data_IF_815326280552
#
_entry.id   IF_815326280552
#
_cell.length_a   1.000
_cell.length_b   1.000
_cell.length_c   1.000
_cell.angle_alpha   90.00
_cell.angle_beta   90.00
_cell.angle_gamma   90.00
#
_symmetry.space_group_name_H-M   'P 1'
#
loop_
_entity.id
_entity.type
_entity.pdbx_description
1 polymer ?
#
# COMPACT_ATOMS: atom_id res chain seq x y z
N UNK A 1 -57.59 59.89 15.15
CA UNK A 1 -57.27 59.30 13.40
C UNK A 1 -55.53 59.24 13.31
N UNK A 2 -54.59 59.94 14.23
CA UNK A 2 -53.32 60.60 14.20
C UNK A 2 -52.57 59.24 14.50
N UNK A 3 -53.14 58.23 15.33
CA UNK A 3 -52.66 56.86 15.91
C UNK A 3 -52.83 55.93 15.27
N UNK A 4 -53.91 55.59 14.55
CA UNK A 4 -53.84 54.60 13.68
C UNK A 4 -52.73 54.62 12.25
N UNK A 5 -52.65 55.50 11.91
CA UNK A 5 -51.71 56.20 10.69
C UNK A 5 -50.03 55.42 11.38
N UNK A 6 -49.81 55.79 12.57
CA UNK A 6 -48.64 55.08 13.04
C UNK A 6 -48.95 53.93 13.47
N UNK A 7 -49.46 52.92 13.46
CA UNK A 7 -49.85 51.50 13.72
C UNK A 7 -49.69 50.75 12.30
N UNK A 8 -50.26 51.64 11.36
CA UNK A 8 -50.39 51.11 9.99
C UNK A 8 -49.07 51.25 9.23
N UNK A 9 -48.17 52.03 9.73
CA UNK A 9 -46.65 52.65 9.05
C UNK A 9 -45.88 51.77 9.66
N UNK A 10 -45.96 51.06 11.02
CA UNK A 10 -45.02 49.98 11.96
C UNK A 10 -45.39 48.89 11.54
N UNK A 11 -46.43 48.24 11.08
CA UNK A 11 -46.86 47.36 10.76
C UNK A 11 -46.31 47.12 9.04
N UNK A 12 -46.19 47.98 8.18
CA UNK A 12 -45.47 47.85 7.04
C UNK A 12 -43.78 47.65 7.20
N UNK A 13 -43.27 47.73 8.21
CA UNK A 13 -41.85 47.52 8.48
C UNK A 13 -41.67 46.43 9.05
N UNK A 14 -42.22 45.41 9.33
CA UNK A 14 -41.84 44.07 10.21
C UNK A 14 -42.17 42.70 8.77
N UNK A 15 -42.94 43.12 7.33
CA UNK A 15 -42.88 42.18 6.33
C UNK A 15 -41.71 41.97 5.75
N UNK A 16 -40.36 42.65 5.85
CA UNK A 16 -38.68 42.86 5.40
C UNK A 16 -38.12 41.55 6.01
N UNK A 17 -38.06 40.36 6.48
CA UNK A 17 -37.94 39.16 6.39
C UNK A 17 -37.22 38.82 5.18
N UNK A 18 -36.26 39.14 4.22
CA UNK A 18 -35.69 38.60 3.00
C UNK A 18 -34.91 37.39 4.22
N UNK A 19 -35.87 36.01 3.60
CA UNK A 19 -35.62 35.33 4.25
C UNK A 19 -34.66 34.44 2.80
N UNK A 20 -33.08 34.63 3.03
CA UNK A 20 -32.40 34.91 2.02
C UNK A 20 -32.25 33.30 1.65
N UNK A 21 -32.42 33.19 0.48
CA UNK A 21 -32.69 31.89 0.24
C UNK A 21 -30.86 31.03 0.01
N UNK A 22 -31.22 30.31 0.89
CA UNK A 22 -30.04 29.69 1.66
C UNK A 22 -29.64 28.13 0.26
N UNK A 23 -28.92 28.70 -0.97
CA UNK A 23 -28.55 27.68 -1.70
C UNK A 23 -27.55 26.88 -1.22
N UNK A 24 -27.83 25.85 -0.84
CA UNK A 24 -26.56 25.12 -0.33
C UNK A 24 -26.11 24.42 -1.10
N UNK A 25 -24.69 24.94 -1.64
CA UNK A 25 -24.26 24.38 -2.62
C UNK A 25 -23.53 22.60 -1.63
N UNK A 26 -23.72 21.40 -2.44
CA UNK A 26 -23.55 20.08 -1.61
C UNK A 26 -23.14 19.36 -3.16
N UNK A 27 -21.37 18.73 -2.65
CA UNK A 27 -20.94 18.22 -3.85
C UNK A 27 -21.56 16.76 -3.59
N UNK A 28 -22.06 16.19 -4.42
CA UNK A 28 -22.72 15.10 -4.43
C UNK A 28 -22.11 13.95 -5.40
N UNK A 29 -21.70 12.95 -4.98
CA UNK A 29 -20.91 11.72 -5.49
C UNK A 29 -20.87 10.69 -4.74
N UNK A 30 -22.21 10.07 -4.11
CA UNK A 30 -22.56 9.20 -3.88
C UNK A 30 -22.79 7.75 -4.52
N UNK A 31 -23.07 8.40 -5.53
CA UNK A 31 -22.98 7.39 -7.10
C UNK A 31 -22.18 6.77 -7.89
N UNK A 32 -21.03 7.79 -7.70
CA UNK A 32 -19.44 7.96 -8.28
C UNK A 32 -18.66 7.00 -8.09
N UNK A 33 -17.99 5.97 -8.81
CA UNK A 33 -16.98 4.96 -8.19
C UNK A 33 -15.94 5.86 -8.14
N UNK A 34 -14.87 5.37 -6.86
CA UNK A 34 -13.91 5.81 -7.11
C UNK A 34 -12.69 5.36 -8.14
N UNK A 35 -11.79 6.40 -8.61
CA UNK A 35 -10.44 5.81 -10.18
C UNK A 35 -9.34 5.94 -9.11
N UNK A 36 -8.31 5.61 -9.95
CA UNK A 36 -7.23 6.23 -9.57
C UNK A 36 -6.32 6.41 -11.24
N UNK A 37 -5.45 7.79 -10.71
CA UNK A 37 -4.76 7.75 -12.36
C UNK A 37 -3.64 6.36 -12.28
N UNK A 38 -3.25 6.26 -13.60
CA UNK A 38 -2.19 5.04 -13.63
C UNK A 38 -0.75 5.66 -13.17
N UNK A 39 -0.45 7.19 -13.32
CA UNK A 39 0.72 7.39 -13.33
C UNK A 39 0.57 8.62 -12.32
N UNK A 40 -0.10 8.56 -11.27
CA UNK A 40 0.29 9.78 -10.51
C UNK A 40 -0.79 8.94 -8.59
N UNK A 41 -0.22 9.76 -8.11
CA UNK A 41 -0.85 9.39 -6.47
C UNK A 41 -2.27 9.62 -6.71
N UNK A 42 -3.01 10.65 -7.69
CA UNK A 42 -4.23 10.48 -7.61
C UNK A 42 -5.50 9.62 -7.84
N UNK A 43 -6.44 9.64 -6.51
CA UNK A 43 -7.98 9.18 -6.97
C UNK A 43 -8.73 10.61 -6.99
N UNK A 44 -9.88 9.90 -8.30
CA UNK A 44 -10.89 10.46 -8.06
C UNK A 44 -12.34 10.26 -8.12
N UNK A 45 -13.23 11.19 -8.44
CA UNK A 45 -14.62 10.46 -8.60
C UNK A 45 -15.03 11.94 -9.97
N UNK A 46 -15.84 11.37 -10.42
CA UNK A 46 -16.33 12.14 -11.78
C UNK A 46 -18.14 12.15 -11.50
N UNK A 47 -18.48 13.20 -11.65
CA UNK A 47 -20.36 13.48 -11.57
C UNK A 47 -20.52 14.44 -12.72
N UNK A 48 -20.63 13.93 -14.30
CA UNK A 48 -21.10 14.92 -15.14
C UNK A 48 -19.81 15.74 -15.36
N UNK A 49 -20.29 16.57 -14.78
CA UNK A 49 -19.23 18.27 -15.10
C UNK A 49 -18.51 18.08 -13.90
N UNK A 50 -18.30 17.48 -12.66
CA UNK A 50 -18.12 17.75 -11.62
C UNK A 50 -17.21 16.44 -11.05
N UNK A 51 -16.07 16.93 -10.81
CA UNK A 51 -14.91 16.11 -10.42
C UNK A 51 -14.36 16.07 -8.59
N UNK A 52 -14.51 15.41 -8.28
CA UNK A 52 -13.66 15.25 -6.78
C UNK A 52 -11.99 14.74 -6.87
N UNK A 53 -11.36 15.29 -6.34
CA UNK A 53 -9.56 14.86 -6.73
C UNK A 53 -9.39 14.76 -5.26
N UNK A 54 -8.99 13.92 -5.27
CA UNK A 54 -7.91 13.30 -4.04
C UNK A 54 -6.60 12.72 -4.48
N UNK A 55 -5.72 13.93 -3.94
CA UNK A 55 -4.20 13.13 -4.26
C UNK A 55 -3.69 12.95 -3.04
N UNK A 56 -3.35 11.50 -2.75
CA UNK A 56 -2.27 11.45 -1.28
C UNK A 56 -1.16 10.39 -1.84
N UNK A 57 -0.28 10.21 -0.94
CA UNK A 57 1.02 9.16 -1.51
C UNK A 57 0.67 7.72 -1.16
N UNK A 58 0.17 7.04 -1.91
CA UNK A 58 0.67 5.39 -2.45
C UNK A 58 0.66 5.16 -0.45
N UNK A 59 1.71 5.49 -0.11
CA UNK A 59 2.05 4.81 1.00
C UNK A 59 0.82 4.86 1.97
N UNK A 60 -0.02 5.80 1.93
CA UNK A 60 -1.38 5.61 2.83
C UNK A 60 -2.22 4.71 3.03
N UNK A 61 -2.43 4.17 1.57
CA UNK A 61 -2.63 2.58 1.44
C UNK A 61 -2.08 1.12 1.32
N UNK A 62 -1.40 1.12 2.71
CA UNK A 62 -0.27 -0.54 2.72
C UNK A 62 -1.67 -1.70 2.52
N UNK A 63 -1.33 -2.34 1.94
CA UNK A 63 -2.18 -3.67 1.96
C UNK A 63 -1.91 -4.41 3.35
N UNK A 64 -2.46 -3.69 3.55
CA UNK A 64 -2.60 -4.24 5.44
C UNK A 64 -3.53 -4.03 6.03
N UNK A 65 -4.19 -4.89 6.32
CA UNK A 65 -6.15 -4.97 7.53
C UNK A 65 -5.61 -3.48 8.73
N UNK A 66 -6.57 -2.56 9.04
CA UNK A 66 -6.67 -2.07 10.09
C UNK A 66 -7.46 -2.84 11.40
N UNK A 67 -7.17 -2.29 12.08
CA UNK A 67 -8.21 -2.56 13.66
C UNK A 67 -9.47 -2.25 13.48
N UNK A 68 -9.85 -3.46 13.38
CA UNK A 68 -11.47 -2.47 14.37
C UNK A 68 -11.62 -1.26 14.80
N UNK A 69 -12.59 -0.04 14.25
CA UNK A 69 -12.45 1.00 14.67
C UNK A 69 -11.22 1.84 14.60
N UNK A 70 -10.05 1.29 14.18
CA UNK A 70 -9.03 1.91 14.43
C UNK A 70 -8.47 2.47 12.66
N UNK A 71 -9.04 3.43 12.25
CA UNK A 71 -8.56 3.41 10.99
C UNK A 71 -7.14 4.47 10.39
N UNK A 72 -6.57 4.45 9.51
CA UNK A 72 -5.07 5.17 9.31
C UNK A 72 -5.60 6.39 8.94
N UNK A 73 -5.12 7.12 9.81
CA UNK A 73 -5.39 9.03 10.06
C UNK A 73 -3.81 9.66 9.01
N UNK A 74 -4.77 10.15 8.02
CA UNK A 74 -3.63 11.36 6.92
C UNK A 74 -4.55 12.70 7.35
N UNK A 75 -3.56 13.37 7.66
CA UNK A 75 -3.93 14.76 8.07
C UNK A 75 -3.77 15.43 6.31
N UNK A 76 -4.71 16.13 5.75
CA UNK A 76 -5.05 17.15 4.62
C UNK A 76 -3.58 18.52 4.76
N UNK A 77 -3.31 18.31 4.08
CA UNK A 77 -2.29 19.16 4.05
C UNK A 77 -0.82 18.89 3.39
N UNK A 78 0.34 19.41 3.49
CA UNK A 78 1.74 19.15 2.28
C UNK A 78 1.38 18.07 1.27
N UNK A 79 1.53 17.01 1.40
CA UNK A 79 1.32 16.27 0.04
C UNK A 79 0.30 15.72 -0.10
N UNK A 80 -1.55 15.56 0.88
CA UNK A 80 -2.15 15.35 0.38
C UNK A 80 -3.74 16.20 0.77
N UNK A 81 -4.34 16.19 -0.17
CA UNK A 81 -4.87 17.48 -0.47
C UNK A 81 -6.34 17.03 -1.35
N UNK A 82 -7.31 17.48 -0.91
CA UNK A 82 -8.77 16.79 -1.56
C UNK A 82 -9.39 18.55 -2.34
N UNK A 83 -9.68 17.88 -3.45
CA UNK A 83 -10.44 19.59 -4.19
C UNK A 83 -11.26 19.14 -5.30
N UNK A 84 -12.21 19.80 -5.30
CA UNK A 84 -13.35 19.56 -6.20
C UNK A 84 -13.76 20.82 -6.73
N UNK A 85 -13.63 19.74 -8.18
CA UNK A 85 -13.61 21.19 -9.60
C UNK A 85 -14.86 21.16 -10.36
N UNK A 86 -15.14 22.07 -11.31
CA UNK A 86 -16.19 22.40 -11.78
C UNK A 86 -15.80 22.44 -13.05
N UNK A 87 -16.46 22.14 -14.43
CA UNK A 87 -15.78 21.63 -15.96
C UNK A 87 -16.86 22.59 -16.64
N UNK A 88 -16.18 22.95 -17.78
CA UNK A 88 -17.42 24.15 -18.69
C UNK A 88 -18.49 22.86 -19.18
N UNK A 89 -17.84 21.38 -19.32
CA UNK A 89 -18.81 20.59 -20.19
C UNK A 89 -18.30 19.35 -19.54
N UNK A 90 -19.29 18.19 -19.79
CA UNK A 90 -19.15 16.96 -19.24
C UNK A 90 -17.36 16.52 -18.89
N UNK A 91 -16.93 15.58 -18.54
CA UNK A 91 -15.35 15.82 -17.76
C UNK A 91 -14.87 14.76 -17.81
N UNK A 92 -13.86 13.85 -17.86
CA UNK A 92 -13.32 12.66 -18.15
C UNK A 92 -12.12 11.91 -17.26
N UNK A 93 -11.50 11.13 -17.60
CA UNK A 93 -10.56 10.81 -16.86
C UNK A 93 -9.06 11.99 -17.08
N UNK A 94 -8.93 11.86 -18.73
CA UNK A 94 -7.80 12.91 -19.29
C UNK A 94 -7.93 13.89 -18.78
N UNK A 95 -9.24 14.64 -18.41
CA UNK A 95 -8.84 16.33 -17.72
C UNK A 95 -8.29 16.38 -16.20
N UNK A 96 -8.66 14.60 -15.71
CA UNK A 96 -7.91 14.87 -14.04
C UNK A 96 -6.64 14.33 -14.38
N UNK A 97 -6.27 12.99 -15.08
CA UNK A 97 -5.30 12.50 -14.81
C UNK A 97 -4.07 12.96 -15.96
N UNK A 98 -4.28 13.83 -16.67
CA UNK A 98 -3.25 14.17 -17.63
C UNK A 98 -3.62 15.96 -17.95
N UNK A 99 -3.56 16.55 -18.97
CA UNK A 99 -3.20 17.98 -18.60
C UNK A 99 -4.45 18.00 -19.56
N UNK A 100 -5.42 18.97 -18.42
CA UNK A 100 -6.85 19.60 -18.64
C UNK A 100 -7.27 20.09 -19.97
N UNK A 101 -8.26 19.91 -20.75
CA UNK A 101 -8.33 20.68 -22.36
C UNK A 101 -9.81 21.26 -21.69
N UNK A 102 -10.64 21.06 -21.24
CA UNK A 102 -11.66 21.65 -20.88
C UNK A 102 -11.72 22.59 -19.68
N UNK A 103 -11.93 23.85 -20.00
CA UNK A 103 -11.58 25.07 -18.86
C UNK A 103 -12.30 24.98 -17.49
N UNK A 104 -11.71 24.86 -16.64
CA UNK A 104 -12.47 24.76 -15.13
C UNK A 104 -13.43 26.22 -14.81
N UNK A 105 -14.34 25.93 -14.45
CA UNK A 105 -15.55 26.98 -13.99
C UNK A 105 -15.38 27.87 -12.77
N UNK A 106 -14.88 26.28 -12.00
CA UNK A 106 -15.10 26.76 -10.12
C UNK A 106 -13.91 25.78 -9.74
N UNK A 107 -13.77 25.71 -8.59
CA UNK A 107 -12.71 24.80 -7.91
C UNK A 107 -12.50 25.03 -6.78
N UNK A 108 -13.01 24.71 -5.69
CA UNK A 108 -12.98 24.62 -4.42
C UNK A 108 -11.15 23.56 -3.25
N UNK A 109 -10.56 23.92 -2.86
CA UNK A 109 -9.61 23.56 -2.26
C UNK A 109 -9.82 23.37 -0.40
N UNK A 110 -9.75 21.98 -0.50
CA UNK A 110 -9.97 21.62 1.12
C UNK A 110 -8.50 22.31 2.37
N UNK A 111 -8.96 22.75 3.25
CA UNK A 111 -8.06 23.40 4.38
C UNK A 111 -8.57 22.22 5.47
N UNK A 112 -7.71 22.40 6.35
CA UNK A 112 -7.96 21.30 7.62
C UNK A 112 -8.50 19.88 8.00
N UNK A 113 -8.87 19.20 8.64
CA UNK A 113 -9.19 17.93 8.61
C UNK A 113 -8.38 16.88 8.41
N UNK A 114 -9.10 15.91 8.53
CA UNK A 114 -8.24 14.21 8.10
C UNK A 114 -8.92 13.70 6.99
N UNK A 115 -8.21 12.58 6.71
CA UNK A 115 -8.78 11.33 5.79
C UNK A 115 -8.39 10.21 6.55
N UNK A 116 -9.64 9.46 6.98
CA UNK A 116 -9.75 8.52 7.87
C UNK A 116 -10.17 7.24 6.69
N UNK A 117 -8.86 6.35 6.46
CA UNK A 117 -8.73 5.29 5.60
C UNK A 117 -8.93 3.85 6.99
N UNK A 118 -9.67 2.63 6.11
CA UNK A 118 -10.50 1.79 7.10
C UNK A 118 -9.79 0.43 5.59
N UNK A 119 -9.02 -0.23 6.04
CA UNK A 119 -8.75 -1.33 5.23
C UNK A 119 -9.02 -2.63 5.57
N UNK A 120 -9.64 -3.89 4.78
CA UNK A 120 -10.38 -4.93 4.53
C UNK A 120 -9.67 -5.90 3.68
N UNK A 121 -9.42 -6.94 3.90
CA UNK A 121 -9.13 -8.23 2.80
C UNK A 121 -10.43 -8.47 2.19
N UNK A 122 -9.69 -8.13 0.96
CA UNK A 122 -11.29 -9.31 -0.54
C UNK A 122 -10.33 -10.75 -0.46
N UNK A 123 -11.20 -11.64 0.09
CA UNK A 123 -10.65 -13.24 0.02
C UNK A 123 -12.07 -13.83 -1.32
N UNK A 124 -11.47 -14.46 -1.59
CA UNK A 124 -11.41 -15.50 -3.17
C UNK A 124 -12.67 -16.48 -2.36
N UNK A 125 -13.30 -17.21 -3.42
CA UNK A 125 -14.16 -18.61 -2.99
C UNK A 125 -13.77 -19.37 -1.67
N UNK A 126 -11.94 -19.37 -1.42
CA UNK A 126 -11.14 -20.01 -0.56
C UNK A 126 -10.97 -19.84 0.53
N UNK A 127 -11.30 -18.72 0.53
CA UNK A 127 -10.61 -17.58 2.10
C UNK A 127 -9.33 -17.60 1.63
N UNK A 128 -8.52 -16.99 0.50
CA UNK A 128 -7.21 -16.60 0.26
C UNK A 128 -7.52 -15.11 0.06
N UNK A 129 -6.65 -14.21 0.69
CA UNK A 129 -6.61 -12.72 0.27
C UNK A 129 -6.18 -12.62 -1.17
N UNK A 130 -7.06 -11.64 -1.90
CA UNK A 130 -6.72 -11.46 -3.29
C UNK A 130 -6.48 -9.95 -3.62
N UNK A 131 -7.20 -9.47 -2.81
CA UNK A 131 -7.01 -7.72 -2.95
C UNK A 131 -7.53 -7.35 -1.43
N UNK A 132 -7.18 -5.91 -1.54
CA UNK A 132 -7.46 -5.15 -0.21
C UNK A 132 -8.75 -4.14 -0.86
N UNK A 133 -9.75 -3.48 0.40
CA UNK A 133 -10.37 -2.54 -0.31
C UNK A 133 -9.85 -1.36 0.84
N UNK A 134 -9.96 -0.19 0.46
CA UNK A 134 -9.86 1.14 1.43
C UNK A 134 -10.60 1.84 1.40
N UNK A 135 -11.53 1.43 2.07
CA UNK A 135 -12.77 2.67 2.97
C UNK A 135 -12.02 4.38 2.89
N UNK A 136 -12.37 4.94 2.29
CA UNK A 136 -11.71 6.50 2.72
C UNK A 136 -13.32 7.42 2.83
N UNK A 137 -13.14 8.23 4.46
CA UNK A 137 -14.15 9.41 4.96
C UNK A 137 -13.10 10.14 5.50
N UNK A 138 -13.24 11.53 4.95
CA UNK A 138 -13.01 12.47 5.38
C UNK A 138 -13.66 12.70 6.56
N UNK A 139 -12.94 13.77 7.86
CA UNK A 139 -13.22 14.91 9.02
C UNK A 139 -13.12 15.36 8.90
N UNK A 140 -13.91 16.79 9.58
CA UNK A 140 -13.58 17.98 9.91
C UNK A 140 -12.70 18.35 8.87
N UNK A 141 -13.41 18.50 7.61
CA UNK A 141 -12.90 19.00 6.79
C UNK A 141 -13.59 20.16 5.77
N UNK A 142 -12.87 21.97 5.01
CA UNK A 142 -13.44 22.49 4.82
C UNK A 142 -13.10 23.15 3.77
N UNK A 143 -14.34 23.05 2.44
CA UNK A 143 -13.92 23.70 1.29
C UNK A 143 -14.03 24.71 1.25
N UNK A 144 -12.87 25.28 0.78
CA UNK A 144 -12.68 27.11 0.55
C UNK A 144 -12.85 27.21 -1.20
N UNK A 145 -12.96 28.79 -0.95
CA UNK A 145 -12.94 29.80 -2.61
C UNK A 145 -12.67 30.99 -1.67
N UNK A 146 -11.92 31.87 -2.34
CA UNK A 146 -11.92 32.97 -1.84
C UNK A 146 -12.78 34.05 -1.48
N UNK A 147 -14.23 33.51 -1.65
CA UNK A 147 -15.67 34.01 -1.25
C UNK A 147 -16.51 33.13 -0.25
N UNK A 148 -16.38 31.82 -0.40
CA UNK A 148 -16.95 30.73 0.40
C UNK A 148 -16.04 29.95 0.99
N UNK A 149 -16.75 29.46 1.82
CA UNK A 149 -16.46 28.30 2.52
C UNK A 149 -18.02 27.05 2.69
N UNK A 150 -17.52 25.76 3.07
CA UNK A 150 -18.40 24.49 3.59
C UNK A 150 -17.62 23.94 4.46
N UNK A 151 -18.20 23.71 5.69
CA UNK A 151 -17.54 22.71 6.69
C UNK A 151 -18.72 21.23 6.19
N UNK A 152 -17.41 19.85 6.34
CA UNK A 152 -18.09 19.05 6.34
C UNK A 152 -17.78 18.41 7.82
N UNK A 153 -18.41 17.82 8.76
CA UNK A 153 -17.72 17.11 10.07
C UNK A 153 -17.32 15.96 9.28
N UNK A 154 -18.44 15.24 8.32
CA UNK A 154 -17.65 13.91 7.45
C UNK A 154 -18.49 13.97 6.59
N UNK A 155 -17.49 13.46 5.43
CA UNK A 155 -17.51 13.24 3.84
C UNK A 155 -17.22 11.72 3.72
N UNK A 156 -17.89 11.04 3.01
CA UNK A 156 -17.12 9.86 2.60
C UNK A 156 -16.99 10.14 1.43
N UNK A 157 -15.75 9.71 0.79
CA UNK A 157 -15.11 9.47 -0.40
C UNK A 157 -15.70 8.04 -1.07
N UNK A 158 -15.12 7.20 -0.59
CA UNK A 158 -15.55 5.64 -1.29
C UNK A 158 -14.31 4.72 -1.04
N UNK A 159 -14.72 3.64 -1.67
CA UNK A 159 -13.44 2.84 -1.68
C UNK A 159 -12.71 2.53 -2.69
N UNK A 160 -11.75 2.67 -2.41
CA UNK A 160 -10.48 2.07 -3.50
C UNK A 160 -9.84 0.98 -3.05
N UNK A 161 -9.65 0.32 -4.55
CA UNK A 161 -9.27 -1.24 -4.34
C UNK A 161 -7.88 -1.04 -4.71
N UNK A 162 -7.06 -1.96 -4.25
CA UNK A 162 -5.42 -2.68 -4.42
C UNK A 162 -5.37 -3.98 -4.76
N UNK A 163 -4.63 -4.33 -5.45
CA UNK A 163 -4.74 -6.08 -5.74
C UNK A 163 -3.65 -6.36 -5.20
N UNK A 164 -3.33 -7.75 -4.25
CA UNK A 164 -2.50 -8.53 -4.18
C UNK A 164 -2.11 -8.88 -5.49
N UNK A 165 -0.16 -8.89 -5.34
CA UNK A 165 0.73 -9.56 -6.81
C UNK A 165 0.74 -11.06 -6.66
N UNK A 166 0.81 -11.89 -7.69
CA UNK A 166 1.13 -12.99 -7.04
C UNK A 166 2.77 -13.18 -7.56
N UNK A 167 3.93 -13.33 -7.32
CA UNK A 167 5.11 -13.71 -7.92
C UNK A 167 4.87 -14.51 -8.73
N UNK A 168 4.14 -15.57 -8.51
CA UNK A 168 4.35 -16.96 -9.25
C UNK A 168 5.53 -17.51 -8.76
N UNK A 169 5.82 -17.44 -7.46
CA UNK A 169 6.83 -17.88 -6.46
C UNK A 169 6.92 -19.62 -6.57
N UNK A 170 7.74 -20.12 -8.13
CA UNK A 170 7.93 -21.55 -8.24
C UNK A 170 9.50 -21.10 -7.94
N UNK A 171 9.91 -21.75 -6.87
CA UNK A 171 11.34 -22.52 -6.17
C UNK A 171 11.39 -24.12 -5.98
N UNK A 172 10.01 -25.00 -6.19
CA UNK A 172 10.24 -26.01 -5.89
C UNK A 172 10.74 -27.03 -6.32
N UNK A 173 11.71 -26.89 -7.73
CA UNK A 173 12.73 -27.44 -8.10
C UNK A 173 13.99 -26.92 -8.29
N UNK A 174 14.13 -25.65 -7.45
CA UNK A 174 15.09 -24.98 -7.85
C UNK A 174 16.17 -24.94 -6.37
N UNK A 175 17.42 -25.43 -6.57
CA UNK A 175 18.17 -25.96 -5.65
C UNK A 175 19.21 -24.62 -4.87
N UNK A 176 19.31 -24.88 -3.64
CA UNK A 176 19.95 -24.00 -2.65
C UNK A 176 21.40 -24.04 -3.64
N UNK A 177 21.96 -22.07 -3.04
CA UNK A 177 23.53 -22.30 -3.85
C UNK A 177 23.84 -21.12 -2.62
N UNK A 178 25.32 -21.24 -2.94
CA UNK A 178 26.13 -19.80 -2.53
C UNK A 178 27.25 -19.68 -2.97
N UNK A 179 27.25 -18.97 -2.50
CA UNK A 179 28.69 -17.92 -3.23
C UNK A 179 29.95 -18.54 -2.26
N UNK A 180 31.24 -19.31 -2.91
CA UNK A 180 32.44 -19.47 -2.05
C UNK A 180 32.92 -17.63 -1.34
N UNK A 181 33.19 -17.05 0.02
CA UNK A 181 33.70 -16.07 0.64
C UNK A 181 31.79 -15.30 0.82
N UNK A 182 31.11 -15.31 0.88
CA UNK A 182 29.69 -14.74 1.14
C UNK A 182 29.11 -15.57 1.96
N UNK A 183 28.24 -14.42 2.42
CA UNK A 183 27.04 -14.76 3.66
C UNK A 183 25.32 -14.78 2.39
N UNK A 184 25.67 -14.64 1.53
CA UNK A 184 24.46 -14.86 0.19
C UNK A 184 23.76 -16.37 0.01
N UNK A 185 23.00 -16.51 0.47
CA UNK A 185 22.53 -18.10 0.11
C UNK A 185 21.24 -17.59 -1.08
N UNK A 186 21.41 -18.36 -2.05
CA UNK A 186 20.35 -17.57 -3.58
C UNK A 186 20.02 -18.85 -4.00
N UNK A 187 18.52 -18.98 -4.42
CA UNK A 187 18.21 -19.80 -5.19
C UNK A 187 17.23 -18.56 -7.06
N UNK A 188 17.67 -19.70 -7.78
CA UNK A 188 17.20 -19.01 -9.03
C UNK A 188 16.56 -19.53 -9.86
N UNK A 189 15.14 -19.16 -10.18
CA UNK A 189 14.48 -19.90 -11.67
C UNK A 189 14.32 -19.07 -12.91
N UNK A 190 14.77 -19.63 -13.81
CA UNK A 190 14.71 -18.65 -15.13
C UNK A 190 15.42 -17.18 -14.98
N UNK A 191 14.59 -16.33 -14.98
CA UNK A 191 14.68 -14.68 -14.73
C UNK A 191 14.39 -14.12 -13.34
N UNK A 192 14.05 -15.23 -12.38
CA UNK A 192 13.82 -14.63 -11.00
C UNK A 192 14.33 -15.25 -10.11
N UNK A 193 15.12 -14.94 -8.88
CA UNK A 193 15.86 -15.04 -8.04
C UNK A 193 15.17 -14.48 -6.50
N UNK A 194 15.45 -15.30 -5.69
CA UNK A 194 15.44 -15.59 -4.44
C UNK A 194 16.57 -15.16 -3.40
N UNK A 195 16.96 -14.44 -2.52
CA UNK A 195 18.18 -13.88 -2.19
C UNK A 195 17.75 -13.88 -0.71
N UNK A 196 19.01 -14.56 0.18
CA UNK A 196 18.90 -14.42 1.52
C UNK A 196 20.84 -13.87 2.24
N UNK A 197 20.28 -12.94 2.41
CA UNK A 197 21.64 -12.23 3.48
C UNK A 197 21.56 -12.66 4.58
N UNK A 198 22.13 -13.16 5.19
CA UNK A 198 21.83 -13.67 6.60
C UNK A 198 22.90 -13.92 7.48
N UNK A 199 22.98 -13.53 9.27
CA UNK A 199 24.07 -13.88 10.02
C UNK A 199 24.37 -15.17 9.95
N UNK A 200 26.06 -15.51 9.73
CA UNK A 200 26.66 -16.83 9.25
C UNK A 200 26.59 -17.56 10.62
N UNK A 201 26.07 -16.77 11.75
CA UNK A 201 25.69 -17.67 13.06
C UNK A 201 24.60 -18.21 13.07
N UNK A 202 23.59 -18.24 12.25
CA UNK A 202 22.48 -19.10 12.20
C UNK A 202 23.05 -20.33 11.98
N UNK A 203 23.99 -20.77 10.97
CA UNK A 203 24.66 -21.95 10.64
C UNK A 203 25.58 -22.40 11.43
N UNK A 204 25.53 -22.28 12.91
CA UNK A 204 26.50 -23.03 13.84
C UNK A 204 26.63 -24.68 13.64
N UNK A 205 27.78 -25.29 13.57
CA UNK A 205 27.95 -26.75 13.58
C UNK A 205 27.32 -27.20 14.53
N UNK A 206 26.28 -27.18 15.34
CA UNK A 206 25.62 -27.88 16.18
C UNK A 206 24.02 -28.40 15.82
N UNK A 207 23.62 -29.40 16.31
CA UNK A 207 22.35 -29.84 16.01
C UNK A 207 21.59 -29.13 17.16
N UNK A 208 20.38 -28.72 16.79
CA UNK A 208 19.35 -28.03 17.43
C UNK A 208 18.50 -29.28 17.64
N UNK A 209 17.85 -28.59 19.03
CA UNK A 209 16.79 -29.29 19.19
C UNK A 209 15.47 -29.83 18.45
N UNK A 210 14.56 -30.78 18.10
CA UNK A 210 13.25 -30.82 17.82
C UNK A 210 12.61 -29.64 18.03
N UNK A 211 11.74 -28.77 17.23
CA UNK A 211 11.21 -27.70 17.22
C UNK A 211 11.70 -26.38 18.19
N UNK A 212 13.10 -26.75 18.07
CA UNK A 212 13.42 -25.75 18.46
C UNK A 212 14.66 -25.19 17.74
N UNK A 213 14.19 -24.14 16.47
CA UNK A 213 15.23 -23.74 15.60
C UNK A 213 15.88 -22.32 16.09
N UNK A 214 17.61 -22.16 15.45
CA UNK A 214 17.65 -20.80 15.58
C UNK A 214 17.17 -20.11 14.72
N UNK A 215 16.64 -18.84 15.42
CA UNK A 215 15.61 -17.90 15.35
C UNK A 215 16.49 -16.17 14.34
N UNK A 216 16.79 -16.00 13.18
CA UNK A 216 16.81 -14.73 13.39
C UNK A 216 15.37 -13.53 12.66
N UNK A 217 15.36 -12.55 13.14
CA UNK A 217 14.30 -11.41 12.77
C UNK A 217 14.46 -11.15 11.09
N UNK A 218 14.05 -11.26 10.14
CA UNK A 218 14.10 -10.56 9.05
C UNK A 218 14.32 -8.85 9.74
N UNK A 219 15.25 -8.15 8.76
CA UNK A 219 15.53 -6.71 8.55
C UNK A 219 16.05 -6.38 7.64
N UNK A 220 15.94 -4.58 8.19
CA UNK A 220 16.57 -4.26 6.21
C UNK A 220 18.36 -4.00 6.52
N UNK A 221 18.80 -4.44 7.44
CA UNK A 221 20.66 -4.61 7.36
C UNK A 221 21.30 -5.90 7.75
N UNK A 222 20.65 -6.94 8.60
CA UNK A 222 21.62 -8.32 8.74
C UNK A 222 21.01 -9.14 8.00
N UNK A 223 19.62 -9.64 8.20
CA UNK A 223 19.04 -10.86 7.82
C UNK A 223 17.90 -10.57 6.58
N UNK A 224 18.56 -10.23 5.18
CA UNK A 224 17.11 -9.95 4.50
C UNK A 224 16.88 -11.09 3.83
N UNK A 225 15.68 -10.86 3.44
CA UNK A 225 15.48 -11.55 2.00
C UNK A 225 14.84 -10.51 1.26
N UNK A 226 15.07 -11.00 -0.08
CA UNK A 226 14.68 -10.22 -1.37
C UNK A 226 14.42 -11.13 -2.62
N UNK A 227 13.58 -10.87 -3.38
CA UNK A 227 12.96 -11.67 -4.34
C UNK A 227 12.92 -10.34 -5.91
N UNK A 228 13.71 -11.12 -6.79
CA UNK A 228 14.38 -10.02 -8.07
C UNK A 228 13.76 -10.84 -9.15
N UNK A 229 13.16 -10.28 -9.88
CA UNK A 229 13.19 -10.41 -11.41
C UNK A 229 13.83 -9.83 -12.26
N UNK A 230 14.41 -10.62 -13.33
CA UNK A 230 15.28 -9.93 -14.52
C UNK A 230 15.03 -10.08 -15.69
N UNK A 231 15.68 -9.18 -16.88
CA UNK A 231 15.23 -9.16 -18.22
C UNK A 231 15.79 -10.21 -19.09
N UNK A 232 16.62 -10.96 -18.50
CA UNK A 232 16.94 -11.99 -19.38
C UNK A 232 17.23 -13.68 -18.02
N UNK A 233 17.76 -14.44 -18.92
CA UNK A 233 18.14 -15.89 -17.62
C UNK A 233 19.33 -15.23 -16.83
N UNK A 234 18.93 -16.27 -15.42
CA UNK A 234 20.33 -15.98 -14.78
C UNK A 234 20.95 -17.83 -14.51
N UNK A 235 22.26 -17.28 -13.99
CA UNK A 235 23.14 -18.29 -13.82
C UNK A 235 24.01 -18.18 -12.40
N UNK A 236 24.65 -19.01 -12.06
CA UNK A 236 25.20 -18.96 -10.34
C UNK A 236 26.38 -17.61 -10.83
N UNK A 237 27.30 -18.00 -12.06
CA UNK A 237 28.02 -16.97 -11.95
C UNK A 237 27.51 -15.60 -11.97
N UNK A 238 26.44 -15.57 -12.55
CA UNK A 238 25.45 -13.80 -12.08
C UNK A 238 25.52 -13.16 -10.47
N UNK A 239 25.45 -14.73 -9.53
CA UNK A 239 25.52 -13.90 -8.34
C UNK A 239 27.52 -14.16 -7.53
N UNK A 240 28.06 -14.74 -8.27
CA UNK A 240 29.08 -15.16 -7.40
C UNK A 240 30.54 -14.58 -8.24
N UNK A 241 29.58 -14.00 -8.93
CA UNK A 241 31.63 -13.64 -9.80
C UNK A 241 31.96 -12.47 -9.32
N UNK A 242 33.44 -11.99 -9.15
CA UNK A 242 33.97 -11.34 -8.02
C UNK A 242 33.68 -9.87 -8.75
N UNK A 243 33.48 -9.81 -9.94
CA UNK A 243 32.52 -8.31 -10.72
C UNK A 243 30.98 -8.62 -10.79
N UNK A 244 30.16 -8.59 -10.56
CA UNK A 244 28.36 -8.90 -10.59
C UNK A 244 28.52 -8.59 -12.11
N UNK A 245 27.94 -9.27 -13.65
CA UNK A 245 27.67 -8.94 -14.68
C UNK A 245 27.01 -8.17 -14.39
N UNK A 246 26.46 -6.91 -15.25
CA UNK A 246 25.13 -5.73 -15.57
C UNK A 246 24.19 -6.65 -16.20
N UNK A 247 24.39 -7.54 -16.84
CA UNK A 247 23.38 -8.92 -17.97
C UNK A 247 23.33 -9.84 -16.84
N UNK A 248 22.09 -10.04 -16.95
CA UNK A 248 20.48 -9.34 -17.15
C UNK A 248 20.52 -8.24 -16.07
N UNK A 249 19.50 -6.99 -16.51
CA UNK A 249 19.13 -6.28 -15.56
C UNK A 249 17.75 -6.54 -14.50
N UNK A 250 18.17 -5.93 -13.56
CA UNK A 250 16.96 -5.91 -12.37
C UNK A 250 15.60 -5.19 -13.31
N UNK A 251 14.23 -5.99 -13.40
CA UNK A 251 13.51 -5.44 -13.89
C UNK A 251 11.91 -5.19 -12.58
N UNK A 252 12.43 -5.44 -11.31
CA UNK A 252 11.31 -5.79 -10.52
C UNK A 252 12.61 -6.17 -9.28
N UNK A 253 12.13 -5.32 -8.26
CA UNK A 253 12.52 -5.81 -6.55
C UNK A 253 11.45 -5.87 -5.79
N UNK A 254 11.32 -7.10 -4.72
CA UNK A 254 10.19 -7.12 -3.41
C UNK A 254 11.12 -7.57 -2.65
N UNK A 255 11.31 -6.50 -1.29
CA UNK A 255 11.96 -6.76 -0.04
C UNK A 255 10.97 -7.26 1.05
N UNK A 256 11.65 -8.12 1.65
CA UNK A 256 10.43 -8.73 2.97
C UNK A 256 10.13 -8.08 3.81
N UNK A 257 9.43 -8.04 4.69
CA UNK A 257 8.92 -6.78 5.71
C UNK A 257 9.92 -7.29 7.17
N UNK A 258 10.12 -6.51 7.44
CA UNK A 258 11.11 -6.52 9.28
C UNK A 258 9.73 -7.82 9.71
N UNK A 259 10.60 -8.55 10.64
CA UNK A 259 10.07 -8.92 11.39
C UNK A 259 9.73 -9.09 12.87
N UNK A 260 8.33 -9.63 13.07
CA UNK A 260 7.75 -9.20 14.64
C UNK A 260 8.09 -10.69 15.01
N UNK A 261 8.96 -10.73 16.70
CA UNK A 261 9.26 -12.09 17.05
C UNK A 261 8.15 -13.41 17.35
N UNK A 262 8.03 -13.81 16.98
CA UNK A 262 7.44 -15.33 17.12
C UNK A 262 5.52 -14.93 16.74
N UNK A 263 6.05 -14.07 15.29
CA UNK A 263 4.39 -13.58 14.95
C UNK A 263 4.66 -13.23 13.21
N UNK A 264 5.90 -12.52 12.89
CA UNK A 264 5.88 -12.57 11.64
C UNK A 264 7.39 -12.60 10.99
N UNK A 265 7.83 -12.62 9.58
CA UNK A 265 9.24 -12.62 9.17
C UNK A 265 10.28 -12.94 9.93
N UNK A 266 10.49 -14.22 10.16
CA UNK A 266 11.63 -14.96 10.92
C UNK A 266 12.18 -15.99 9.95
N UNK A 267 13.88 -15.73 10.09
CA UNK A 267 14.33 -17.16 9.13
C UNK A 267 14.61 -17.84 10.40
N UNK A 268 14.17 -19.15 10.38
CA UNK A 268 14.69 -20.14 11.17
C UNK A 268 15.60 -21.25 10.37
N UNK A 269 15.96 -21.82 11.24
CA UNK A 269 17.45 -22.42 10.96
C UNK A 269 17.20 -24.36 11.69
N UNK A 270 16.73 -24.83 11.19
CA UNK A 270 17.16 -26.13 12.23
C UNK A 270 18.36 -27.14 11.62
N UNK A 271 18.88 -27.52 12.05
CA UNK A 271 20.47 -28.06 11.77
C UNK A 271 20.32 -29.52 12.58
N UNK A 272 20.88 -30.37 11.67
CA UNK A 272 20.77 -32.06 11.97
C UNK A 272 22.12 -32.23 11.41
N UNK A 273 23.20 -33.41 12.32
CA UNK A 273 24.22 -33.76 11.37
C UNK A 273 24.41 -34.68 10.67
N UNK A 274 24.97 -34.81 9.41
CA UNK A 274 25.03 -35.70 8.65
C UNK A 274 25.82 -36.98 8.85
N UNK A 275 26.86 -36.46 9.32
CA UNK A 275 27.99 -37.62 10.11
C UNK A 275 29.26 -36.38 11.39
N UNK A 276 30.35 -36.99 11.26
CA UNK A 276 30.94 -36.34 12.32
C UNK A 276 31.11 -34.83 11.78
N UNK A 277 31.25 -34.65 10.86
CA UNK A 277 32.27 -33.39 9.88
C UNK A 277 31.11 -32.66 8.98
N UNK A 278 29.87 -32.56 8.39
CA UNK A 278 29.13 -32.38 8.55
C UNK A 278 27.68 -32.25 8.85
N UNK A 279 27.14 -30.86 8.40
CA UNK A 279 25.95 -30.48 8.88
C UNK A 279 25.22 -29.96 8.07
N UNK A 280 23.71 -30.44 8.22
CA UNK A 280 22.58 -29.85 7.24
C UNK A 280 21.93 -28.94 7.93
N UNK A 281 21.90 -27.91 7.30
CA UNK A 281 20.97 -26.80 7.93
C UNK A 281 19.47 -26.68 6.73
N UNK A 282 18.65 -26.94 7.24
CA UNK A 282 16.95 -26.77 6.66
C UNK A 282 16.54 -25.10 6.96
N UNK A 283 16.67 -24.00 6.01
CA UNK A 283 16.00 -22.77 6.20
C UNK A 283 14.80 -22.78 5.81
N UNK A 284 14.01 -22.13 6.81
CA UNK A 284 12.52 -21.96 6.67
C UNK A 284 12.03 -20.43 6.59
N UNK A 285 11.05 -19.48 5.51
CA UNK A 285 10.89 -18.24 5.92
C UNK A 285 9.20 -18.24 6.62
N UNK A 286 9.62 -18.38 8.00
CA UNK A 286 8.37 -17.74 8.52
C UNK A 286 7.15 -16.88 8.34
N UNK A 287 5.93 -16.99 7.74
CA UNK A 287 5.70 -15.99 7.29
C UNK A 287 5.94 -14.48 7.55
N UNK A 288 6.36 -15.24 6.44
CA UNK A 288 7.47 -13.92 5.18
C UNK A 288 6.42 -12.83 4.02
N UNK A 289 5.73 -11.35 4.26
CA UNK A 289 5.46 -11.15 3.49
C UNK A 289 6.69 -9.90 2.76
N UNK A 290 6.85 -10.19 1.63
CA UNK A 290 7.63 -9.26 0.44
C UNK A 290 6.92 -8.25 -0.25
N UNK A 291 6.97 -7.19 -0.26
CA UNK A 291 6.92 -5.53 -0.69
C UNK A 291 7.26 -4.91 -1.50
N UNK A 292 6.70 -4.54 -2.72
CA UNK A 292 7.46 -3.62 -4.00
C UNK A 292 6.05 -2.52 -3.23
N UNK A 293 6.84 -1.08 -2.97
CA UNK A 293 5.74 0.29 -2.57
C UNK A 293 4.62 -0.23 -1.77
N UNK A 294 3.03 -0.17 -1.91
CA UNK A 294 2.01 -0.31 -1.66
C UNK A 294 1.96 -2.01 -2.01
N UNK A 295 2.39 -2.82 -3.09
CA UNK A 295 2.13 -4.43 -3.42
C UNK A 295 2.86 -4.97 -2.05
N UNK A 296 1.94 -6.21 -1.78
CA UNK A 296 2.24 -7.06 -0.88
C UNK A 296 2.17 -8.49 -1.66
N UNK A 297 3.45 -9.21 -0.91
CA UNK A 297 2.97 -10.49 -1.84
C UNK A 297 3.66 -11.42 -0.50
N UNK A 298 2.54 -12.48 -0.58
CA UNK A 298 2.54 -13.75 0.74
C UNK A 298 2.87 -14.98 0.04
N UNK A 299 3.43 -15.59 0.36
CA UNK A 299 3.39 -17.39 -0.12
C UNK A 299 2.21 -17.57 -0.05
N UNK A 300 1.33 -18.76 -1.13
CA UNK A 300 0.10 -18.72 -1.01
C UNK A 300 -0.56 -19.84 0.19
N UNK A 301 -0.17 -19.53 1.44
CA UNK A 301 -0.61 -20.60 1.94
C UNK A 301 -0.89 -19.79 3.32
N UNK A 302 -0.18 -18.66 4.13
CA UNK A 302 0.27 -17.98 4.83
C UNK A 302 1.24 -18.61 5.86
N UNK A 303 1.89 -19.66 5.07
CA UNK A 303 2.55 -20.75 6.05
C UNK A 303 4.45 -20.16 5.79
N UNK A 304 4.85 -21.43 6.61
CA UNK A 304 6.40 -20.96 6.00
C UNK A 304 7.00 -21.62 4.67
N UNK A 305 7.72 -20.95 4.07
CA UNK A 305 8.06 -21.05 3.06
C UNK A 305 9.97 -21.53 3.47
N UNK A 306 9.80 -23.10 2.93
CA UNK A 306 11.72 -23.79 3.31
C UNK A 306 12.24 -23.12 1.83
N UNK A 307 13.41 -22.09 1.98
CA UNK A 307 13.97 -21.66 1.39
C UNK A 307 14.80 -23.07 0.55
N UNK A 308 15.47 -23.86 1.89
CA UNK A 308 16.00 -25.17 1.23
C UNK A 308 17.17 -25.19 1.93
N UNK A 309 18.41 -26.44 1.59
CA UNK A 309 18.81 -26.69 2.82
C UNK A 309 20.22 -26.25 2.39
N UNK A 310 21.69 -26.27 3.25
CA UNK A 310 22.81 -25.66 3.20
C UNK A 310 23.48 -26.61 3.81
N UNK A 311 24.78 -27.10 3.41
CA UNK A 311 25.67 -27.86 4.21
C UNK A 311 26.86 -26.83 4.60
N UNK A 312 27.03 -27.55 5.73
CA UNK A 312 28.67 -26.57 6.58
C UNK A 312 29.75 -27.93 6.68
N UNK A 313 30.80 -27.80 7.13
CA UNK A 313 31.46 -28.77 7.29
C UNK A 313 32.29 -27.58 8.59
N UNK A 314 33.14 -28.90 8.99
CA UNK A 314 33.38 -28.62 10.60
C UNK A 314 35.09 -27.91 10.31
#
# INVERSE_FOLDING_TARGET
MKYFLTIFISVLLLTGCDDGDLITENFVFENASVQKCSNSNVLYKINDVEALIFNTPETNFPNTETAANTPRIVAIGGSTSLIYRKFATTTSTTNICDTPTIPVLEQWTVTGGTAEITTTKILDTNGIAVAYNHNIVFKNITFVTPDKQIVYDSYTFGSYRTEIVNLNFDYSLATTQNCSGNNLIFKYNNNNALLLDVDASLFTNAVTSVGSPRTALINNTTNKVVYRVYNGSLNTNFFCAAITPSTPTLTEEWIAENGVAGTSGEIRVETVAIDATHFKHTITLYKTTFKKGILTYIYPTSDDFVFGEYITTL
#
